data_IF_718856440290
#
_entry.id   IF_718856440290
#
_cell.length_a   1.000
_cell.length_b   1.000
_cell.length_c   1.000
_cell.angle_alpha   90.00
_cell.angle_beta   90.00
_cell.angle_gamma   90.00
#
_symmetry.space_group_name_H-M   'P 1'
#
loop_
_entity.id
_entity.type
_entity.pdbx_description
1 polymer ?
#
# COMPACT_ATOMS: atom_id res chain seq x y z
N UNK A 1 37.01 -45.14 -36.36
CA UNK A 1 37.06 -43.81 -34.98
C UNK A 1 37.42 -42.63 -36.01
N UNK A 2 35.92 -41.84 -36.12
CA UNK A 2 35.85 -40.29 -36.62
C UNK A 2 35.79 -39.58 -35.43
N UNK A 3 36.54 -38.77 -35.27
CA UNK A 3 36.08 -37.87 -34.06
C UNK A 3 35.26 -36.82 -34.60
N UNK A 4 34.03 -36.69 -33.63
CA UNK A 4 32.96 -35.53 -34.22
C UNK A 4 33.79 -34.10 -33.00
N UNK A 5 33.97 -32.98 -34.04
CA UNK A 5 34.20 -31.57 -33.56
C UNK A 5 33.18 -31.22 -33.09
N UNK A 6 33.06 -30.40 -31.73
CA UNK A 6 32.12 -29.64 -31.17
C UNK A 6 31.61 -28.43 -32.16
N UNK A 7 30.51 -28.16 -32.67
CA UNK A 7 29.94 -27.45 -33.31
C UNK A 7 29.86 -26.30 -32.73
N UNK A 8 30.35 -24.72 -32.71
CA UNK A 8 30.69 -23.47 -32.05
C UNK A 8 29.14 -22.94 -32.72
N UNK A 9 28.04 -22.17 -32.05
CA UNK A 9 27.33 -21.25 -31.90
C UNK A 9 27.72 -19.72 -32.61
N UNK A 10 27.42 -19.32 -33.64
CA UNK A 10 27.67 -17.85 -34.24
C UNK A 10 27.74 -16.77 -33.05
N UNK A 11 28.98 -15.96 -32.85
CA UNK A 11 28.72 -14.73 -32.33
C UNK A 11 27.63 -13.78 -32.98
N UNK A 12 26.76 -13.62 -31.97
CA UNK A 12 25.71 -12.54 -32.51
C UNK A 12 26.16 -11.14 -32.21
N UNK A 13 26.14 -10.31 -33.01
CA UNK A 13 27.03 -9.01 -32.78
C UNK A 13 26.54 -7.91 -32.20
N UNK A 14 26.78 -7.52 -31.02
CA UNK A 14 26.12 -7.03 -29.79
C UNK A 14 25.78 -5.14 -30.54
N UNK A 15 26.05 -4.84 -31.95
CA UNK A 15 26.16 -3.57 -32.19
C UNK A 15 24.58 -2.88 -33.06
N UNK A 16 23.66 -4.05 -32.98
CA UNK A 16 22.23 -4.01 -33.59
C UNK A 16 21.23 -3.97 -32.71
N UNK A 17 21.39 -3.53 -31.20
CA UNK A 17 19.81 -3.18 -30.49
C UNK A 17 20.17 -1.79 -29.96
N UNK A 18 21.11 -0.96 -30.36
CA UNK A 18 20.83 0.59 -29.90
C UNK A 18 20.35 1.34 -30.98
N UNK A 19 19.64 1.43 -32.30
CA UNK A 19 18.89 1.84 -33.03
C UNK A 19 17.87 1.85 -33.05
N UNK A 20 16.69 0.93 -32.26
CA UNK A 20 15.27 1.15 -32.49
C UNK A 20 14.78 2.34 -30.88
N UNK A 21 15.24 2.53 -29.98
CA UNK A 21 14.86 3.54 -29.02
C UNK A 21 14.71 5.15 -28.86
N UNK A 22 14.85 5.36 -30.42
CA UNK A 22 14.78 6.82 -30.36
C UNK A 22 14.16 7.49 -31.35
N UNK A 23 12.74 6.82 -31.59
CA UNK A 23 11.50 6.94 -32.72
C UNK A 23 10.69 6.81 -32.53
N UNK A 24 10.14 7.28 -31.04
CA UNK A 24 8.74 7.50 -30.67
C UNK A 24 8.43 8.33 -29.60
N UNK A 25 9.44 9.53 -29.71
CA UNK A 25 8.94 10.58 -29.10
C UNK A 25 8.80 11.95 -29.45
N UNK A 26 7.72 12.08 -30.36
CA UNK A 26 7.45 13.42 -30.81
C UNK A 26 6.30 13.20 -31.85
N UNK A 27 5.33 13.74 -31.91
CA UNK A 27 4.39 13.98 -32.24
C UNK A 27 2.66 13.92 -31.13
N UNK A 28 2.43 15.20 -31.03
CA UNK A 28 0.94 15.60 -30.37
C UNK A 28 0.57 15.13 -29.56
N UNK A 29 1.03 16.53 -29.05
CA UNK A 29 -0.05 17.41 -27.78
C UNK A 29 -1.11 18.55 -28.88
N UNK A 30 -2.21 18.78 -29.19
CA UNK A 30 -2.61 20.20 -29.00
C UNK A 30 -3.32 20.35 -27.88
N UNK A 31 -2.95 21.52 -27.27
CA UNK A 31 -3.41 22.43 -26.47
C UNK A 31 -4.98 22.51 -25.97
N UNK A 32 -5.60 22.45 -25.19
CA UNK A 32 -6.83 22.86 -24.76
C UNK A 32 -7.17 23.50 -23.35
N UNK A 33 -6.66 24.33 -22.84
CA UNK A 33 -6.90 25.52 -22.03
C UNK A 33 -7.49 26.40 -22.37
N UNK A 34 -9.07 26.09 -21.95
CA UNK A 34 -9.92 27.41 -21.87
C UNK A 34 -10.52 28.03 -20.93
N UNK A 35 -10.00 29.26 -21.06
CA UNK A 35 -9.93 29.82 -19.17
C UNK A 35 -11.46 30.36 -19.06
N UNK A 36 -12.26 30.55 -18.51
CA UNK A 36 -13.67 30.73 -17.98
C UNK A 36 -13.40 32.25 -18.23
N UNK A 37 -14.00 33.01 -18.83
CA UNK A 37 -14.19 34.52 -19.02
C UNK A 37 -14.90 35.27 -17.85
N UNK A 38 -14.59 36.07 -16.98
CA UNK A 38 -15.08 37.00 -16.07
C UNK A 38 -16.34 37.95 -16.46
N UNK A 39 -17.30 37.16 -16.26
CA UNK A 39 -18.83 38.06 -16.57
C UNK A 39 -18.42 39.02 -15.12
N UNK A 40 -18.44 40.70 -15.26
CA UNK A 40 -18.41 41.61 -14.41
C UNK A 40 -19.83 42.35 -14.53
N UNK A 41 -20.79 41.66 -13.35
CA UNK A 41 -22.24 42.43 -13.58
C UNK A 41 -21.98 43.47 -12.20
N UNK A 42 -21.91 44.92 -12.65
CA UNK A 42 -22.37 46.19 -12.01
C UNK A 42 -23.74 45.94 -11.56
N UNK A 43 -24.48 46.02 -10.27
CA UNK A 43 -25.55 46.94 -10.14
C UNK A 43 -25.69 47.11 -8.14
N UNK A 44 -25.58 47.68 -7.42
CA UNK A 44 -26.55 48.73 -6.73
C UNK A 44 -26.34 48.93 -5.76
N UNK A 45 -26.32 49.38 -4.85
CA UNK A 45 -26.51 49.88 -3.34
C UNK A 45 -27.81 50.55 -3.42
N UNK A 46 -28.40 50.25 -2.29
CA UNK A 46 -29.23 51.35 -1.89
C UNK A 46 -29.14 51.76 -0.25
N UNK A 47 -29.51 52.78 0.22
CA UNK A 47 -28.54 53.43 1.15
C UNK A 47 -29.50 53.35 2.43
N UNK A 48 -28.66 53.83 3.72
CA UNK A 48 -29.18 53.98 5.00
C UNK A 48 -30.31 53.22 5.91
N UNK A 49 -29.38 53.32 7.24
CA UNK A 49 -30.96 52.69 8.16
C UNK A 49 -29.99 53.08 9.10
N UNK A 50 -29.46 53.20 9.92
CA UNK A 50 -29.47 53.25 11.61
C UNK A 50 -30.59 53.79 12.35
N UNK A 51 -30.58 52.90 13.34
CA UNK A 51 -29.85 53.47 14.99
C UNK A 51 -29.69 52.79 15.62
N UNK A 52 -28.63 53.58 16.58
CA UNK A 52 -28.17 53.39 18.24
C UNK A 52 -28.60 52.42 19.16
N UNK A 53 -27.15 52.31 19.54
CA UNK A 53 -26.82 51.74 20.89
C UNK A 53 -27.28 51.11 21.72
N UNK A 54 -26.59 49.39 21.73
CA UNK A 54 -26.54 49.23 22.97
C UNK A 54 -25.46 48.53 23.30
N UNK A 55 -24.11 48.86 23.99
CA UNK A 55 -22.85 48.52 24.30
C UNK A 55 -23.26 47.40 25.40
N UNK A 56 -22.83 45.97 24.83
CA UNK A 56 -22.34 45.42 25.96
C UNK A 56 -21.08 44.97 25.85
N UNK A 57 -19.95 45.46 26.03
CA UNK A 57 -18.37 44.61 25.89
C UNK A 57 -18.74 43.20 26.87
N UNK A 58 -18.77 42.62 25.42
CA UNK A 58 -18.23 40.47 25.67
C UNK A 58 -17.08 40.66 25.54
N UNK A 59 -16.15 40.64 26.66
CA UNK A 59 -14.98 40.00 25.86
C UNK A 59 -14.54 38.99 25.44
N UNK A 60 -14.47 38.87 24.57
CA UNK A 60 -14.26 37.50 23.60
C UNK A 60 -13.01 36.84 24.22
N UNK A 61 -12.55 35.81 24.50
CA UNK A 61 -11.40 35.59 24.94
C UNK A 61 -10.87 35.11 23.80
N UNK A 62 -9.48 35.86 23.59
CA UNK A 62 -8.11 35.34 22.85
C UNK A 62 -8.43 33.83 22.31
N UNK A 63 -8.47 33.72 21.05
CA UNK A 63 -8.28 32.71 20.47
C UNK A 63 -7.28 32.28 21.32
N UNK A 64 -7.20 30.48 22.03
CA UNK A 64 -6.87 29.50 22.54
C UNK A 64 -5.71 29.31 21.39
N UNK A 65 -4.20 29.25 21.29
CA UNK A 65 -3.15 28.63 21.17
C UNK A 65 -3.30 27.42 20.44
N UNK A 66 -3.90 27.06 19.05
CA UNK A 66 -3.96 25.64 18.81
C UNK A 66 -2.69 24.54 19.75
N UNK A 67 -3.93 23.93 19.91
CA UNK A 67 -3.47 22.88 20.69
C UNK A 67 -2.76 22.02 20.20
N UNK A 68 -1.49 22.08 20.37
CA UNK A 68 -0.26 21.18 20.52
C UNK A 68 0.38 19.71 20.32
N UNK A 69 -1.01 19.87 20.63
CA UNK A 69 -0.86 18.03 20.88
C UNK A 69 -0.67 17.21 19.94
N UNK A 70 0.28 15.91 19.41
CA UNK A 70 0.03 15.76 18.14
C UNK A 70 -1.47 14.88 17.99
N UNK A 71 -2.06 14.70 17.20
CA UNK A 71 -3.11 14.08 16.78
C UNK A 71 -2.91 12.78 17.01
N UNK A 72 -3.54 12.48 18.49
CA UNK A 72 -3.72 10.89 18.51
C UNK A 72 -4.50 10.52 17.97
N UNK A 73 -2.79 9.27 17.16
CA UNK A 73 -3.51 8.27 15.70
C UNK A 73 -4.54 7.37 16.73
N UNK A 74 -5.87 7.78 16.67
CA UNK A 74 -6.89 6.78 16.88
C UNK A 74 -6.76 5.40 16.43
N UNK A 75 -5.39 4.77 16.81
CA UNK A 75 -5.64 3.22 16.47
C UNK A 75 -6.73 2.37 17.09
N UNK A 76 -7.38 1.46 16.25
CA UNK A 76 -8.19 0.67 16.93
C UNK A 76 -7.25 0.06 18.02
N UNK A 77 -8.07 -0.82 19.23
CA UNK A 77 -7.42 -1.20 20.40
C UNK A 77 -6.35 -2.52 19.86
N UNK A 78 -6.79 -3.19 18.50
CA UNK A 78 -6.44 -4.44 18.44
C UNK A 78 -4.84 -4.18 17.63
N UNK A 79 -5.26 -3.11 16.89
CA UNK A 79 -3.83 -2.47 16.26
C UNK A 79 -2.44 -2.42 17.23
N UNK A 80 -2.93 -1.05 17.97
CA UNK A 80 -2.13 -1.19 18.90
C UNK A 80 -1.47 -2.30 19.66
N UNK A 81 -2.05 -3.49 19.74
CA UNK A 81 -1.80 -4.51 20.70
C UNK A 81 -0.52 -5.37 19.64
N UNK A 82 -0.73 -5.30 18.09
CA UNK A 82 0.42 -6.25 17.84
C UNK A 82 1.33 -5.29 16.70
N UNK A 83 1.33 -3.87 16.95
CA UNK A 83 2.09 -3.08 16.15
C UNK A 83 3.58 -3.10 16.49
N UNK A 84 3.94 -3.40 18.40
CA UNK A 84 5.64 -4.10 18.31
C UNK A 84 6.13 -4.84 17.46
N UNK A 85 5.41 -6.35 17.36
CA UNK A 85 5.32 -7.20 16.80
C UNK A 85 5.41 -7.04 15.41
N UNK A 86 4.38 -6.30 14.90
CA UNK A 86 4.70 -6.25 13.11
C UNK A 86 5.84 -5.16 12.86
N UNK A 87 6.00 -4.26 14.12
CA UNK A 87 7.16 -3.39 13.62
C UNK A 87 8.85 -4.15 13.95
N UNK A 88 8.59 -4.65 14.85
CA UNK A 88 9.65 -6.01 14.55
C UNK A 88 10.00 -6.68 13.67
N UNK A 89 8.94 -7.46 13.26
CA UNK A 89 8.63 -8.09 11.93
C UNK A 89 9.35 -7.64 10.52
N UNK A 90 8.51 -6.42 10.18
CA UNK A 90 9.11 -5.73 9.35
C UNK A 90 10.48 -4.97 9.08
N UNK A 91 10.99 -4.46 10.48
CA UNK A 91 12.54 -4.10 10.48
C UNK A 91 13.46 -5.38 10.00
N UNK A 92 12.93 -6.65 10.76
CA UNK A 92 13.77 -8.00 10.63
C UNK A 92 13.95 -8.33 8.70
N UNK A 93 12.88 -8.18 7.99
CA UNK A 93 12.61 -8.49 6.63
C UNK A 93 12.53 -7.34 5.70
N UNK A 94 13.15 -6.02 6.14
CA UNK A 94 12.74 -4.93 5.26
C UNK A 94 11.95 -4.36 4.52
N UNK A 95 10.86 -4.79 5.08
CA UNK A 95 9.72 -4.63 4.47
C UNK A 95 8.68 -3.40 5.23
N UNK A 96 8.00 -2.05 4.49
CA UNK A 96 7.32 -1.45 4.74
C UNK A 96 6.86 -1.42 6.17
N UNK A 97 6.32 -1.40 7.29
CA UNK A 97 5.69 -1.58 8.54
C UNK A 97 3.59 -1.23 8.41
N UNK A 98 3.98 -0.07 7.65
CA UNK A 98 2.23 0.20 6.53
C UNK A 98 1.75 -0.71 6.14
N UNK A 99 2.86 -1.50 5.25
CA UNK A 99 2.66 -2.52 4.04
C UNK A 99 1.91 -4.03 4.86
N UNK A 100 2.51 -4.47 6.13
CA UNK A 100 2.87 -5.56 6.84
C UNK A 100 1.37 -5.18 7.26
N UNK A 101 0.86 -4.06 8.09
CA UNK A 101 -0.05 -3.79 8.58
C UNK A 101 -1.70 -3.89 7.87
N UNK A 102 -1.01 -3.22 6.75
CA UNK A 102 -2.50 -3.38 5.53
C UNK A 102 -2.51 -4.81 5.29
N UNK A 103 -1.71 -5.82 4.99
CA UNK A 103 -1.90 -6.99 4.70
C UNK A 103 -2.80 -7.60 6.16
N UNK A 104 -2.01 -7.43 7.30
CA UNK A 104 -2.66 -8.17 8.41
C UNK A 104 -4.37 -7.43 8.47
N UNK A 105 -4.98 -6.17 8.08
CA UNK A 105 -6.38 -5.87 8.36
C UNK A 105 -6.86 -6.19 7.05
N UNK A 106 -6.40 -6.15 6.38
CA UNK A 106 -7.30 -7.26 4.35
C UNK A 106 -7.36 -8.60 4.94
N UNK A 107 -6.60 -9.68 5.58
CA UNK A 107 -6.64 -10.34 5.84
C UNK A 107 -7.65 -10.94 7.10
N UNK A 108 -7.27 -10.47 8.09
CA UNK A 108 -7.96 -10.84 9.46
C UNK A 108 -8.92 -9.69 9.96
N UNK A 109 -8.94 -8.42 9.85
CA UNK A 109 -8.87 -7.55 10.43
C UNK A 109 -8.43 -7.28 12.35
N UNK A 110 -7.00 -7.96 12.55
CA UNK A 110 -6.34 -8.12 13.41
C UNK A 110 -6.74 -9.51 14.06
N UNK A 111 -7.63 -10.22 13.50
CA UNK A 111 -8.57 -10.78 14.73
C UNK A 111 -7.50 -12.33 14.73
N UNK A 112 -6.19 -12.42 15.60
CA UNK A 112 -5.62 -13.75 15.69
C UNK A 112 -6.05 -14.86 16.05
N UNK A 113 -6.90 -14.86 15.92
CA UNK A 113 -7.88 -16.66 16.21
C UNK A 113 -8.88 -16.90 15.06
N UNK A 114 -8.75 -15.69 14.37
CA UNK A 114 -9.40 -16.08 12.34
C UNK A 114 -8.66 -17.08 11.64
N UNK A 115 -10.25 -18.07 11.59
CA UNK A 115 -9.95 -19.16 10.55
C UNK A 115 -10.88 -18.94 9.34
N UNK A 116 -10.44 -18.94 7.95
CA UNK A 116 -11.03 -18.69 7.05
C UNK A 116 -12.05 -19.75 6.14
N UNK A 117 -12.29 -19.97 5.15
CA UNK A 117 -13.58 -21.23 4.97
C UNK A 117 -12.28 -21.97 4.41
N UNK A 118 -11.23 -21.68 3.88
CA UNK A 118 -10.14 -22.53 3.30
C UNK A 118 -9.44 -23.02 4.05
N UNK A 119 -9.41 -22.90 5.49
CA UNK A 119 -8.22 -23.23 6.55
C UNK A 119 -7.42 -22.71 6.86
N UNK A 120 -7.63 -21.08 5.99
CA UNK A 120 -5.86 -20.12 6.48
C UNK A 120 -6.52 -19.46 7.77
N UNK A 121 -4.98 -19.27 8.47
CA UNK A 121 -5.13 -19.31 10.09
C UNK A 121 -4.19 -17.86 11.09
N UNK A 122 -5.17 -17.44 11.73
CA UNK A 122 -4.53 -16.31 12.32
C UNK A 122 -4.38 -14.49 11.84
N UNK A 123 -3.50 -14.32 12.21
CA UNK A 123 -3.55 -12.34 11.95
C UNK A 123 -2.88 -11.85 10.65
N UNK A 124 -2.53 -13.08 10.10
CA UNK A 124 -1.87 -12.64 8.08
C UNK A 124 -2.19 -14.19 7.39
N UNK A 125 -3.25 -14.58 7.80
CA UNK A 125 -4.23 -15.95 7.15
C UNK A 125 -3.31 -16.95 6.41
N UNK A 126 -2.33 -17.63 7.57
CA UNK A 126 -1.64 -18.60 6.76
C UNK A 126 -2.29 -19.98 6.24
N UNK A 127 -1.87 -20.81 5.50
CA UNK A 127 -2.52 -21.95 4.90
C UNK A 127 -1.99 -22.25 5.72
N UNK A 128 -2.62 -24.09 6.71
CA UNK A 128 -1.79 -25.17 6.78
C UNK A 128 -0.35 -25.10 6.25
N UNK A 129 -0.55 -25.59 5.14
CA UNK A 129 0.53 -25.85 4.42
C UNK A 129 2.22 -25.21 4.42
N UNK A 130 1.58 -24.12 4.16
CA UNK A 130 2.38 -22.61 4.46
C UNK A 130 3.12 -22.52 5.78
N UNK A 131 2.27 -22.53 6.39
CA UNK A 131 2.39 -22.46 7.88
C UNK A 131 3.76 -23.60 8.30
N UNK A 132 3.76 -24.61 7.78
CA UNK A 132 4.12 -26.05 8.18
C UNK A 132 5.83 -25.82 7.36
N UNK A 133 5.54 -25.55 6.66
CA UNK A 133 6.78 -24.99 5.32
C UNK A 133 7.55 -24.10 6.01
N UNK A 134 6.98 -23.20 6.77
CA UNK A 134 7.94 -22.03 7.77
C UNK A 134 7.85 -22.36 9.19
N UNK A 135 7.40 -23.35 9.21
CA UNK A 135 7.91 -24.03 10.92
C UNK A 135 7.07 -22.77 11.78
N UNK A 136 6.31 -22.61 11.81
CA UNK A 136 5.52 -22.20 12.36
C UNK A 136 4.22 -23.66 13.09
N UNK A 137 4.56 -23.16 14.41
CA UNK A 137 4.20 -24.28 15.45
C UNK A 137 2.47 -24.59 15.68
N UNK A 138 2.18 -23.07 16.34
CA UNK A 138 1.09 -22.26 16.24
C UNK A 138 0.59 -21.14 15.72
N UNK A 139 -0.01 -21.61 14.77
CA UNK A 139 -0.36 -20.02 13.71
C UNK A 139 -1.17 -19.11 14.61
N UNK A 140 -1.90 -19.81 15.62
CA UNK A 140 -3.11 -18.48 15.77
C UNK A 140 -2.09 -17.60 17.44
N UNK A 141 -0.76 -18.20 17.57
CA UNK A 141 0.42 -17.01 18.61
C UNK A 141 0.94 -15.98 17.22
N UNK A 142 0.37 -14.75 17.57
CA UNK A 142 0.73 -13.60 17.23
C UNK A 142 1.84 -13.21 16.30
N UNK A 143 3.17 -13.34 17.25
CA UNK A 143 4.77 -13.32 17.07
C UNK A 143 4.61 -14.58 16.09
N UNK A 144 4.64 -15.62 15.84
CA UNK A 144 4.99 -16.79 14.96
C UNK A 144 4.13 -16.42 13.65
N UNK A 145 2.78 -16.16 13.99
CA UNK A 145 1.86 -15.98 12.41
C UNK A 145 2.29 -14.74 11.99
N UNK A 146 2.97 -13.71 12.41
CA UNK A 146 3.37 -12.36 11.66
C UNK A 146 4.57 -12.67 11.44
N UNK A 147 5.70 -13.08 12.37
CA UNK A 147 6.85 -12.95 11.78
C UNK A 147 7.28 -14.26 10.34
N UNK A 148 5.90 -14.98 10.33
CA UNK A 148 6.34 -16.22 9.16
C UNK A 148 5.43 -15.57 8.30
N UNK A 149 4.52 -14.92 8.40
CA UNK A 149 4.07 -14.29 6.83
C UNK A 149 4.59 -13.02 6.54
N UNK A 150 5.27 -11.86 7.12
CA UNK A 150 6.21 -11.42 6.80
C UNK A 150 7.34 -12.37 6.12
N UNK A 151 8.33 -12.74 6.69
CA UNK A 151 9.26 -13.82 5.83
C UNK A 151 8.16 -14.11 4.73
N UNK A 152 7.27 -14.97 4.31
CA UNK A 152 6.67 -15.22 2.98
C UNK A 152 6.70 -14.37 1.98
N UNK A 153 5.59 -12.98 2.34
CA UNK A 153 5.61 -12.11 1.73
C UNK A 153 7.30 -11.66 1.40
N UNK A 154 8.09 -11.40 2.38
CA UNK A 154 9.55 -10.55 1.50
C UNK A 154 9.29 -11.81 0.90
N UNK A 155 9.67 -13.13 0.73
CA UNK A 155 10.41 -14.45 -0.24
C UNK A 155 9.27 -13.82 -1.64
N UNK A 156 7.91 -13.46 -1.69
CA UNK A 156 7.52 -12.96 -3.21
C UNK A 156 8.19 -12.03 -3.85
N UNK A 157 7.85 -10.79 -2.68
CA UNK A 157 8.50 -9.66 -3.11
C UNK A 157 9.64 -10.01 -3.82
N UNK A 158 10.43 -10.80 -3.13
CA UNK A 158 11.72 -10.92 -4.06
C UNK A 158 12.17 -12.01 -5.52
N UNK A 159 10.81 -12.33 -5.32
CA UNK A 159 10.40 -13.28 -6.53
C UNK A 159 9.58 -12.55 -7.88
N UNK A 160 9.31 -11.55 -7.45
CA UNK A 160 8.26 -10.71 -8.44
C UNK A 160 9.13 -9.26 -8.74
N UNK A 161 10.52 -9.42 -7.97
CA UNK A 161 11.60 -7.96 -8.32
C UNK A 161 11.01 -6.62 -7.42
N UNK A 162 10.28 -7.02 -6.49
CA UNK A 162 9.64 -5.91 -5.48
C UNK A 162 8.62 -5.27 -6.08
N UNK A 163 8.13 -6.19 -7.02
CA UNK A 163 6.62 -5.36 -7.29
C UNK A 163 5.53 -5.96 -6.29
N UNK A 164 5.05 -4.82 -6.09
CA UNK A 164 4.24 -5.21 -4.48
C UNK A 164 2.67 -5.92 -4.88
N UNK A 165 1.85 -5.53 -6.30
CA UNK A 165 0.83 -5.82 -6.86
C UNK A 165 1.25 -7.65 -7.37
N UNK A 166 1.91 -7.54 -8.00
CA UNK A 166 2.33 -9.06 -8.21
C UNK A 166 2.76 -10.10 -6.88
N UNK A 167 3.43 -9.58 -5.59
CA UNK A 167 3.54 -10.43 -4.33
C UNK A 167 1.90 -10.92 -3.70
N UNK A 168 1.32 -9.39 -3.59
CA UNK A 168 -0.14 -9.58 -3.10
C UNK A 168 -0.70 -10.43 -3.75
N UNK A 169 -0.74 -10.36 -5.34
CA UNK A 169 -1.25 -11.28 -6.22
C UNK A 169 -1.20 -12.70 -5.78
N UNK A 170 0.47 -13.04 -5.51
CA UNK A 170 0.55 -14.19 -5.27
C UNK A 170 0.47 -14.75 -3.97
N UNK A 171 0.38 -13.62 -2.96
CA UNK A 171 0.33 -14.10 -1.70
C UNK A 171 -1.56 -14.75 -1.68
N UNK A 172 -2.16 -14.05 -2.15
CA UNK A 172 -3.34 -14.20 -2.51
C UNK A 172 -3.83 -15.69 -2.88
N UNK A 173 -3.49 -16.04 -4.34
CA UNK A 173 -3.57 -16.99 -5.41
C UNK A 173 -3.16 -17.35 -5.55
N UNK A 174 -1.41 -17.14 -4.69
CA UNK A 174 -0.42 -18.55 -5.22
C UNK A 174 0.17 -18.19 -6.35
N UNK A 175 1.87 -18.17 -6.21
CA UNK A 175 2.96 -17.68 -6.86
C UNK A 175 2.74 -18.79 -7.96
N UNK A 176 2.08 -19.75 -8.34
CA UNK A 176 2.21 -20.24 -9.50
C UNK A 176 1.30 -19.55 -10.83
N UNK A 177 -0.17 -19.59 -9.24
CA UNK A 177 -1.08 -18.50 -10.59
C UNK A 177 -0.55 -17.70 -11.48
N UNK A 178 0.27 -16.79 -10.73
CA UNK A 178 0.55 -15.41 -11.04
C UNK A 178 1.60 -15.79 -12.24
N UNK A 179 2.72 -16.65 -12.22
CA UNK A 179 3.59 -17.03 -13.72
C UNK A 179 3.22 -17.68 -14.27
N UNK A 180 1.32 -18.93 -14.13
CA UNK A 180 0.57 -19.26 -15.30
C UNK A 180 0.08 -17.75 -15.74
N UNK A 181 -0.60 -16.88 -15.45
CA UNK A 181 -0.77 -15.76 -16.29
C UNK A 181 0.13 -14.52 -16.62
N UNK A 182 1.03 -14.83 -16.49
CA UNK A 182 2.29 -13.77 -16.66
C UNK A 182 2.23 -12.51 -16.07
N UNK A 183 1.10 -12.33 -14.69
CA UNK A 183 0.72 -11.13 -13.84
C UNK A 183 -0.25 -11.68 -13.35
N UNK A 184 -0.83 -10.73 -13.38
CA UNK A 184 -2.18 -10.46 -11.65
C UNK A 184 -2.87 -11.77 -12.69
N UNK A 185 -3.81 -12.56 -12.12
CA UNK A 185 -4.74 -13.75 -12.53
C UNK A 185 -5.89 -12.76 -12.92
N UNK A 186 -6.64 -13.22 -13.71
CA UNK A 186 -8.26 -12.54 -14.02
C UNK A 186 -9.06 -12.94 -12.73
N UNK A 187 -8.82 -13.02 -11.62
CA UNK A 187 -9.47 -13.85 -10.84
C UNK A 187 -9.93 -12.30 -9.84
N UNK A 188 -11.31 -12.12 -9.72
CA UNK A 188 -12.00 -10.89 -9.09
C UNK A 188 -11.88 -11.15 -7.79
N UNK A 189 -11.74 -12.23 -6.82
CA UNK A 189 -11.47 -12.24 -5.76
C UNK A 189 -9.46 -11.50 -5.56
N UNK A 190 -9.12 -11.74 -6.16
CA UNK A 190 -7.61 -11.53 -6.59
C UNK A 190 -7.64 -10.17 -6.45
N UNK A 191 -7.79 -9.53 -7.18
CA UNK A 191 -7.85 -7.81 -7.77
C UNK A 191 -8.64 -7.22 -6.42
N UNK A 192 -9.70 -7.65 -6.51
CA UNK A 192 -10.42 -6.66 -5.23
C UNK A 192 -9.10 -6.60 -3.88
N UNK A 193 -8.45 -8.14 -3.21
CA UNK A 193 -7.98 -8.28 -2.09
C UNK A 193 -6.50 -7.35 -2.49
N UNK A 194 -6.12 -7.30 -3.74
CA UNK A 194 -4.74 -6.31 -4.32
C UNK A 194 -5.38 -4.91 -3.88
N UNK A 195 -7.08 -4.44 -4.23
CA UNK A 195 -7.04 -3.13 -4.63
C UNK A 195 -7.45 -2.80 -2.61
N UNK A 196 -7.86 -3.86 -1.31
CA UNK A 196 -8.09 -3.86 -0.78
C UNK A 196 -6.77 -3.51 0.19
N UNK A 197 -5.71 -4.45 -0.03
CA UNK A 197 -4.87 -3.73 0.61
C UNK A 197 -3.86 -2.49 0.14
N UNK A 198 -3.58 -2.63 -1.19
CA UNK A 198 -3.51 -1.06 -1.37
C UNK A 198 -4.32 -0.15 -0.89
N UNK A 199 -5.61 -0.11 -0.44
CA UNK A 199 -5.72 1.12 -0.06
C UNK A 199 -5.69 1.44 1.43
N UNK A 200 -5.69 -0.07 2.29
CA UNK A 200 -5.08 -0.22 3.89
C UNK A 200 -3.29 0.40 3.82
N UNK A 201 -3.08 0.23 2.76
CA UNK A 201 -1.48 0.77 2.89
C UNK A 201 -1.28 1.92 2.97
N UNK A 202 -1.84 2.94 2.01
CA UNK A 202 -2.05 4.01 1.55
C UNK A 202 -2.34 5.46 3.12
N UNK A 203 -3.67 4.52 3.81
CA UNK A 203 -4.05 4.97 5.17
C UNK A 203 -2.88 4.74 6.26
N UNK A 204 -2.33 3.76 6.42
CA UNK A 204 -1.34 3.47 7.28
C UNK A 204 0.01 3.99 7.21
N UNK A 205 0.38 4.08 5.79
CA UNK A 205 1.61 5.04 5.37
C UNK A 205 1.55 6.86 5.56
N UNK A 206 0.29 7.42 5.55
CA UNK A 206 -0.11 8.58 5.91
C UNK A 206 0.12 9.01 7.28
N UNK A 207 -0.64 7.79 8.31
CA UNK A 207 -1.22 7.69 9.93
C UNK A 207 0.33 7.72 10.01
N UNK A 208 1.57 7.11 9.74
CA UNK A 208 2.74 6.55 10.04
C UNK A 208 3.52 8.24 9.94
N UNK A 209 3.63 8.23 8.67
CA UNK A 209 4.29 9.74 8.46
C UNK A 209 3.75 11.13 9.35
N UNK A 210 2.56 11.05 9.52
CA UNK A 210 2.05 12.14 10.02
C UNK A 210 2.99 12.12 11.44
N UNK A 211 2.45 10.82 11.87
CA UNK A 211 3.46 10.42 13.63
C UNK A 211 4.46 10.92 13.47
N UNK A 212 5.56 10.70 12.77
CA UNK A 212 6.80 11.29 12.30
C UNK A 212 6.99 12.73 12.31
N UNK A 213 6.25 13.94 11.70
CA UNK A 213 6.47 14.97 11.92
C UNK A 213 6.13 16.11 13.03
N UNK A 214 5.43 15.34 14.47
CA UNK A 214 4.87 15.38 15.94
C UNK A 214 6.15 14.92 16.67
N UNK A 215 7.00 13.92 16.08
CA UNK A 215 7.56 13.62 17.39
C UNK A 215 8.58 13.42 17.43
#
# INVERSE_FOLDING_TARGET
>A
MKEDSPINPPSMNLALWLTVVVIVVGVVMPSIYEEPKTALIAAKEPELGQPEVSASLQKNPLPSKPDQTPPIINWNSSEHLFQPIVLKAANRYEIDPALVMAIIMAESSYNPKAISKKGAKGLMQLMPTTARSLGVKDCFNPEHNINAGVRYFKKLLSRFDGDIELALAAYNAGSRKVREHRGIPPFRATRHYIKKVIKYYRYYKTQMDSSRLYS
#
